data_IF_433302570363
#
_entry.id   IF_433302570363
#
_cell.length_a   1.000
_cell.length_b   1.000
_cell.length_c   1.000
_cell.angle_alpha   90.00
_cell.angle_beta   90.00
_cell.angle_gamma   90.00
#
_symmetry.space_group_name_H-M   'P 1'
#
loop_
_entity.id
_entity.type
_entity.pdbx_description
1 polymer ?
#
# COMPACT_ATOMS: atom_id res chain seq x y z
N UNK A 1 -14.14 -32.77 43.25
CA UNK A 1 -14.61 -32.31 41.71
C UNK A 1 -13.81 -33.74 41.24
N UNK A 2 -14.25 -33.91 39.90
CA UNK A 2 -14.67 -35.50 38.69
C UNK A 2 -13.58 -35.05 38.12
N UNK A 3 -12.37 -35.57 37.52
CA UNK A 3 -11.18 -35.46 36.89
C UNK A 3 -11.67 -35.11 35.67
N UNK A 4 -12.86 -35.38 34.61
CA UNK A 4 -13.70 -34.73 33.67
C UNK A 4 -14.02 -33.51 33.37
N UNK A 5 -14.63 -32.96 34.94
CA UNK A 5 -14.67 -31.68 34.87
C UNK A 5 -13.54 -30.69 35.23
N UNK A 6 -12.64 -31.10 35.23
CA UNK A 6 -11.43 -30.37 35.06
C UNK A 6 -10.78 -30.24 33.58
N UNK A 7 -11.22 -31.25 32.88
CA UNK A 7 -10.23 -31.30 31.37
C UNK A 7 -10.92 -30.52 30.41
N UNK A 8 -12.79 -30.39 30.66
CA UNK A 8 -13.17 -29.90 30.17
C UNK A 8 -13.47 -28.05 30.34
N UNK A 9 -13.31 -28.08 31.68
CA UNK A 9 -12.77 -26.55 32.11
C UNK A 9 -11.32 -26.26 31.31
N UNK A 10 -10.56 -27.23 31.51
CA UNK A 10 -9.43 -26.59 31.00
C UNK A 10 -9.03 -26.76 29.14
N UNK A 11 -10.14 -27.39 28.70
CA UNK A 11 -10.75 -27.00 27.54
C UNK A 11 -11.02 -26.27 27.18
N UNK A 12 -11.83 -25.69 27.50
CA UNK A 12 -12.70 -24.56 27.52
C UNK A 12 -11.95 -23.08 27.78
N UNK A 13 -10.68 -23.41 28.92
CA UNK A 13 -9.88 -22.04 29.00
C UNK A 13 -8.79 -22.34 27.71
N UNK A 14 -8.55 -22.97 26.92
CA UNK A 14 -7.77 -22.90 25.90
C UNK A 14 -8.31 -22.66 24.61
N UNK A 15 -10.17 -22.85 24.61
CA UNK A 15 -10.59 -22.38 23.96
C UNK A 15 -11.36 -20.63 23.94
N UNK A 16 -11.30 -20.14 24.67
CA UNK A 16 -11.27 -18.73 24.74
C UNK A 16 -9.70 -18.19 24.61
N UNK A 17 -8.53 -18.81 24.71
CA UNK A 17 -7.18 -17.78 24.67
C UNK A 17 -6.68 -17.97 23.17
N UNK A 18 -7.44 -18.51 21.97
CA UNK A 18 -6.86 -18.63 20.73
C UNK A 18 -8.39 -18.43 19.65
N UNK A 19 -8.57 -16.92 20.73
CA UNK A 19 -8.84 -15.55 19.10
C UNK A 19 -8.12 -16.11 18.16
N UNK A 20 -7.59 -16.60 17.21
CA UNK A 20 -6.77 -16.65 15.58
C UNK A 20 -7.14 -15.07 15.41
N UNK A 21 -6.40 -14.20 15.32
CA UNK A 21 -6.87 -12.67 14.94
C UNK A 21 -6.50 -12.86 13.41
N UNK A 22 -8.26 -13.26 12.92
CA UNK A 22 -8.75 -13.86 11.96
C UNK A 22 -8.04 -12.41 10.59
N UNK A 23 -7.22 -12.37 10.10
CA UNK A 23 -8.03 -11.03 8.81
C UNK A 23 -9.27 -11.22 8.32
N UNK A 24 -9.56 -9.50 8.46
CA UNK A 24 -10.83 -9.71 7.73
C UNK A 24 -10.92 -8.60 6.70
N UNK A 25 -11.86 -9.05 6.27
CA UNK A 25 -12.16 -8.30 4.57
C UNK A 25 -13.95 -8.09 4.94
N UNK A 26 -14.22 -6.75 4.80
CA UNK A 26 -15.47 -5.78 4.96
C UNK A 26 -15.86 -5.82 3.51
N UNK A 27 -17.15 -5.76 3.71
CA UNK A 27 -17.67 -4.97 2.38
C UNK A 27 -18.40 -4.06 2.64
N UNK A 28 -18.33 -2.63 1.78
CA UNK A 28 -18.77 -1.81 1.94
C UNK A 28 -19.57 -1.06 0.69
N UNK A 29 -21.27 -0.63 0.31
CA UNK A 29 -21.74 -0.14 -0.20
C UNK A 29 -21.40 1.07 0.13
N UNK A 30 -21.37 1.98 -0.76
CA UNK A 30 -21.00 3.57 -0.77
C UNK A 30 -21.94 4.17 -1.33
N UNK A 31 -23.02 5.20 -1.36
CA UNK A 31 -23.61 6.26 -2.19
C UNK A 31 -22.24 6.67 -2.37
N UNK A 32 -22.51 7.74 -3.72
CA UNK A 32 -21.71 8.22 -4.53
C UNK A 32 -22.66 9.11 -4.52
N UNK A 33 -22.20 10.64 -4.72
CA UNK A 33 -22.65 11.82 -5.86
C UNK A 33 -22.23 12.29 -7.02
N UNK A 34 -21.03 11.33 -7.27
CA UNK A 34 -21.00 10.69 -9.13
C UNK A 34 -21.13 9.85 -9.80
N UNK A 35 -22.07 8.95 -8.70
CA UNK A 35 -22.91 7.84 -9.73
C UNK A 35 -24.47 7.84 -9.64
N UNK A 36 -24.86 7.64 -9.93
CA UNK A 36 -26.55 6.97 -9.77
C UNK A 36 -26.70 6.09 -9.23
N UNK A 37 -25.90 4.96 -9.01
CA UNK A 37 -26.09 3.73 -8.06
C UNK A 37 -24.64 3.69 -6.88
N UNK A 38 -24.99 2.70 -6.18
CA UNK A 38 -23.72 2.29 -5.04
C UNK A 38 -22.58 1.86 -5.38
N UNK A 39 -21.53 2.02 -4.79
CA UNK A 39 -20.05 1.58 -5.19
C UNK A 39 -19.62 0.00 -4.18
N UNK A 40 -19.69 -0.95 -4.73
CA UNK A 40 -19.30 -1.70 -3.93
C UNK A 40 -17.61 -1.70 -3.37
N UNK A 41 -17.14 -1.49 -2.84
CA UNK A 41 -16.11 -1.53 -2.22
C UNK A 41 -15.07 -3.07 -1.10
N UNK A 42 -14.41 -3.42 -1.06
CA UNK A 42 -13.82 -4.25 -0.78
C UNK A 42 -12.72 -3.78 0.34
N UNK A 43 -12.73 -3.59 1.77
CA UNK A 43 -11.78 -3.51 2.44
C UNK A 43 -10.99 -4.58 3.01
N UNK A 44 -9.93 -5.38 3.39
CA UNK A 44 -8.85 -6.01 3.85
C UNK A 44 -8.09 -5.18 4.99
N UNK A 45 -8.15 -5.63 6.44
CA UNK A 45 -7.24 -5.26 7.47
C UNK A 45 -6.11 -6.30 7.54
N UNK A 46 -5.08 -6.37 7.58
CA UNK A 46 -4.50 -6.94 8.13
C UNK A 46 -4.33 -7.85 9.68
N UNK A 47 -3.71 -8.95 10.09
CA UNK A 47 -4.07 -9.78 11.31
C UNK A 47 -3.03 -8.73 12.19
N UNK A 48 -3.94 -8.88 13.93
CA UNK A 48 -3.55 -7.66 14.21
C UNK A 48 -3.86 -6.08 14.44
N UNK A 49 -4.28 -5.88 13.11
CA UNK A 49 -4.55 -4.56 12.74
C UNK A 49 -5.49 -4.06 13.97
N UNK A 50 -6.34 -4.44 14.61
CA UNK A 50 -7.10 -4.21 15.95
C UNK A 50 -6.29 -4.05 17.74
N UNK A 51 -5.04 -5.07 17.42
CA UNK A 51 -4.16 -4.79 18.73
C UNK A 51 -2.90 -3.43 18.91
N UNK A 52 -2.42 -3.44 17.26
CA UNK A 52 -1.52 -2.78 17.14
C UNK A 52 -2.09 -1.39 16.81
N UNK A 53 -2.58 -0.22 17.71
CA UNK A 53 -2.88 0.62 17.58
C UNK A 53 -1.75 1.67 17.40
N UNK A 54 -0.97 1.74 17.44
CA UNK A 54 0.55 2.34 17.18
C UNK A 54 0.83 1.96 15.62
N UNK A 55 0.35 1.03 15.02
CA UNK A 55 0.72 0.78 13.31
C UNK A 55 -0.11 1.71 12.31
N UNK A 56 0.72 2.09 11.54
CA UNK A 56 0.09 2.74 10.39
C UNK A 56 0.66 2.18 8.63
N UNK A 57 -0.26 2.15 8.17
CA UNK A 57 -0.49 0.82 6.93
C UNK A 57 -0.25 1.76 5.62
N UNK A 58 0.48 1.70 4.51
CA UNK A 58 0.15 2.52 3.30
C UNK A 58 -1.00 1.56 2.19
N UNK A 59 -2.05 1.86 1.27
CA UNK A 59 -3.10 1.52 1.31
C UNK A 59 -2.90 1.10 -0.40
N UNK A 60 -3.23 -0.18 -0.34
CA UNK A 60 -3.13 -0.60 -1.93
C UNK A 60 -4.93 -0.93 -2.63
N UNK A 61 -4.88 0.18 -3.22
CA UNK A 61 -6.22 0.47 -4.07
C UNK A 61 -6.33 -0.92 -5.74
N UNK A 62 -7.50 -2.13 -5.45
CA UNK A 62 -7.16 -3.04 -6.47
C UNK A 62 -8.47 -2.43 -7.49
N UNK A 63 -8.39 -1.80 -8.55
CA UNK A 63 -9.40 -2.23 -9.71
C UNK A 63 -9.73 -3.76 -10.25
N UNK A 64 -10.75 -3.85 -10.46
CA UNK A 64 -11.31 -5.08 -11.26
C UNK A 64 -11.63 -6.18 -9.87
N UNK A 65 -11.99 -5.50 -8.61
CA UNK A 65 -11.79 -6.02 -7.29
C UNK A 65 -13.83 -6.94 -7.29
N UNK A 66 -14.50 -7.00 -8.05
CA UNK A 66 -15.61 -7.65 -8.38
C UNK A 66 -15.35 -9.16 -9.28
N UNK A 67 -13.89 -9.01 -9.30
CA UNK A 67 -13.40 -10.53 -10.10
C UNK A 67 -12.74 -10.46 -8.05
N UNK A 68 -13.56 -11.32 -7.56
CA UNK A 68 -12.60 -11.15 -6.28
C UNK A 68 -11.48 -11.78 -6.03
N UNK A 69 -11.03 -12.82 -6.87
CA UNK A 69 -9.66 -13.20 -7.13
C UNK A 69 -8.33 -12.45 -6.97
N UNK A 70 -8.59 -11.53 -8.04
CA UNK A 70 -7.75 -10.53 -7.65
C UNK A 70 -7.24 -9.58 -7.03
N UNK A 71 -8.35 -9.08 -6.20
CA UNK A 71 -8.25 -8.76 -4.78
C UNK A 71 -7.92 -9.79 -3.85
N UNK A 72 -8.46 -11.12 -3.51
CA UNK A 72 -7.43 -11.51 -2.72
C UNK A 72 -6.46 -12.28 -3.00
N UNK A 73 -6.03 -12.30 -4.46
CA UNK A 73 -4.28 -12.27 -4.39
C UNK A 73 -3.34 -11.28 -4.46
N UNK A 74 -4.18 -9.96 -3.95
CA UNK A 74 -3.61 -8.83 -3.84
C UNK A 74 -3.19 -9.20 -2.22
N UNK A 75 -4.04 -9.12 -1.21
CA UNK A 75 -3.80 -9.41 -0.22
C UNK A 75 -3.05 -10.79 0.81
N UNK A 76 -2.94 -11.94 -0.29
CA UNK A 76 -2.56 -12.59 0.13
C UNK A 76 -1.19 -12.85 -0.32
N UNK A 77 -0.42 -12.07 -1.60
CA UNK A 77 0.41 -11.79 -1.72
C UNK A 77 1.48 -11.05 -0.69
N UNK A 78 0.91 -9.80 -0.47
CA UNK A 78 1.41 -8.93 0.89
C UNK A 78 1.52 -9.46 1.95
N UNK A 79 1.08 -10.93 2.16
CA UNK A 79 0.95 -11.61 3.48
C UNK A 79 2.30 -12.70 3.34
N UNK A 80 2.27 -13.15 1.97
CA UNK A 80 3.32 -14.24 1.82
C UNK A 80 4.52 -13.96 1.10
N UNK A 81 4.87 -12.82 0.62
CA UNK A 81 6.13 -12.53 0.65
C UNK A 81 6.64 -11.89 1.45
N UNK A 82 7.79 -12.86 1.92
CA UNK A 82 8.57 -12.31 3.18
C UNK A 82 9.73 -10.94 3.06
N UNK A 83 9.01 -9.85 4.08
CA UNK A 83 9.82 -8.61 4.21
C UNK A 83 10.83 -8.78 5.45
N UNK A 84 11.85 -8.14 5.23
CA UNK A 84 12.91 -8.10 6.05
C UNK A 84 12.15 -7.52 7.91
N UNK A 85 11.16 -6.34 7.47
CA UNK A 85 10.25 -5.64 8.41
C UNK A 85 9.15 -6.22 8.65
N UNK A 86 8.42 -6.99 8.46
CA UNK A 86 6.64 -7.35 8.23
C UNK A 86 6.00 -6.43 7.55
N UNK A 87 6.21 -5.87 6.70
CA UNK A 87 5.48 -4.72 6.25
C UNK A 87 4.59 -5.05 5.44
N UNK A 88 3.22 -4.75 6.70
CA UNK A 88 1.55 -5.32 6.16
C UNK A 88 1.22 -3.54 5.38
N UNK A 89 0.07 -3.88 4.55
CA UNK A 89 -1.01 -3.20 3.79
C UNK A 89 -2.56 -2.99 4.00
N UNK A 90 -3.38 -2.20 3.90
CA UNK A 90 -4.73 -2.02 3.99
C UNK A 90 -4.76 -2.25 2.22
N UNK A 91 -5.53 -3.16 2.17
CA UNK A 91 -5.95 -3.20 0.37
C UNK A 91 -7.70 -3.01 0.52
N UNK A 92 -7.48 -2.22 -0.62
CA UNK A 92 -9.13 -1.52 -0.82
C UNK A 92 -9.30 -2.01 -2.37
N UNK A 93 -10.24 -2.96 -2.48
CA UNK A 93 -10.95 -3.33 -3.66
C UNK A 93 -12.02 -2.42 -4.38
N UNK A 94 -11.96 -2.05 -5.75
CA UNK A 94 -12.78 -1.03 -5.81
C UNK A 94 -14.05 -2.00 -6.99
N UNK A 95 -14.91 -2.39 -6.87
CA UNK A 95 -15.75 -3.21 -8.01
C UNK A 95 -16.10 -2.29 -8.65
N UNK A 96 -16.09 -2.74 -10.09
CA UNK A 96 -17.11 -2.11 -11.63
C UNK A 96 -18.30 -3.02 -11.42
N UNK A 97 -19.34 -2.10 -11.23
CA UNK A 97 -20.53 -2.55 -11.56
C UNK A 97 -20.81 -2.99 -13.15
N UNK A 98 -22.08 -4.21 -13.44
CA UNK A 98 -21.85 -4.31 -14.76
C UNK A 98 -23.60 -4.75 -14.81
N UNK A 99 -24.17 -3.82 -15.74
CA UNK A 99 -25.59 -4.19 -16.00
C UNK A 99 -26.36 -3.89 -17.29
N UNK A 100 -27.47 -3.69 -17.44
CA UNK A 100 -28.01 -3.74 -19.24
C UNK A 100 -27.43 -2.48 -19.25
N UNK A 101 -27.07 -1.24 -18.29
CA UNK A 101 -27.19 0.31 -18.10
C UNK A 101 -25.60 0.68 -18.47
N UNK A 102 -24.92 0.08 -18.11
CA UNK A 102 -23.35 -0.17 -17.15
C UNK A 102 -22.96 -1.15 -17.41
N UNK A 103 -21.66 -0.74 -18.62
CA UNK A 103 -20.58 -1.85 -18.63
C UNK A 103 -19.46 -1.43 -17.95
N UNK A 104 -18.56 -2.57 -17.31
CA UNK A 104 -17.18 -2.55 -16.38
C UNK A 104 -16.23 -1.36 -17.16
N UNK A 105 -16.15 -1.37 -18.50
CA UNK A 105 -15.49 -0.54 -19.06
C UNK A 105 -15.67 1.22 -19.22
N UNK A 106 -16.65 1.40 -18.65
CA UNK A 106 -17.36 2.54 -18.74
C UNK A 106 -16.30 3.33 -17.62
N UNK A 107 -16.43 2.74 -16.39
CA UNK A 107 -15.49 3.14 -15.31
C UNK A 107 -14.19 3.28 -15.41
N UNK A 108 -12.98 3.15 -16.40
CA UNK A 108 -11.73 2.80 -16.66
C UNK A 108 -11.35 3.64 -18.11
N UNK A 109 -12.50 4.24 -18.87
CA UNK A 109 -12.70 4.04 -19.91
C UNK A 109 -12.86 5.90 -20.14
N UNK A 110 -12.26 7.12 -20.28
CA UNK A 110 -12.28 8.35 -20.82
C UNK A 110 -13.29 8.75 -22.06
N UNK A 111 -14.19 9.84 -22.22
CA UNK A 111 -15.05 10.21 -23.14
C UNK A 111 -13.79 10.05 -24.57
N UNK A 112 -13.79 9.34 -25.50
CA UNK A 112 -12.59 9.23 -26.71
C UNK A 112 -13.22 10.91 -27.39
N UNK A 113 -11.72 11.30 -27.29
CA UNK A 113 -11.78 12.18 -28.69
C UNK A 113 -12.06 11.85 -29.75
N UNK A 114 -11.52 10.97 -30.38
CA UNK A 114 -11.41 10.65 -31.73
C UNK A 114 -12.75 9.90 -31.83
N UNK A 115 -13.48 10.39 -33.00
CA UNK A 115 -14.78 9.04 -33.17
C UNK A 115 -14.52 8.05 -33.98
N UNK A 116 -13.19 7.76 -34.62
CA UNK A 116 -12.92 6.65 -34.83
C UNK A 116 -12.86 5.25 -33.89
N UNK A 117 -12.46 5.96 -32.79
CA UNK A 117 -11.88 4.95 -31.86
C UNK A 117 -12.96 4.01 -31.45
N UNK A 118 -14.42 5.07 -31.73
CA UNK A 118 -15.60 4.56 -31.10
C UNK A 118 -16.02 2.78 -32.22
N UNK A 119 -15.46 3.56 -33.40
CA UNK A 119 -15.82 2.55 -34.73
C UNK A 119 -15.10 1.19 -34.45
N UNK A 120 -13.11 2.14 -34.56
CA UNK A 120 -11.91 0.60 -34.51
C UNK A 120 -11.94 0.03 -33.44
N UNK A 121 -12.47 -0.07 -32.90
CA UNK A 121 -11.79 -0.80 -31.47
C UNK A 121 -13.12 -2.30 -31.73
N UNK A 122 -13.59 -2.84 -32.76
CA UNK A 122 -14.56 -3.33 -33.30
C UNK A 122 -15.69 -3.73 -32.39
N UNK A 123 -16.26 -2.84 -32.02
CA UNK A 123 -18.04 -2.72 -31.43
C UNK A 123 -18.07 -2.57 -29.83
N UNK A 124 -16.46 -3.00 -29.37
CA UNK A 124 -16.30 -3.06 -27.63
C UNK A 124 -16.76 -1.72 -27.58
N UNK A 125 -16.22 -0.67 -28.04
CA UNK A 125 -16.61 0.82 -27.24
C UNK A 125 -17.41 1.81 -27.98
N UNK A 126 -18.13 1.50 -29.02
CA UNK A 126 -18.80 1.91 -30.03
C UNK A 126 -20.72 2.14 -29.06
N UNK A 127 -20.49 1.59 -27.92
CA UNK A 127 -21.69 1.67 -26.90
C UNK A 127 -21.46 2.33 -25.75
N UNK A 128 -21.97 4.11 -25.96
CA UNK A 128 -22.21 4.93 -25.10
C UNK A 128 -21.91 4.30 -23.31
N UNK A 129 -22.81 3.17 -23.41
CA UNK A 129 -22.60 2.52 -21.69
C UNK A 129 -21.44 1.92 -21.56
N UNK A 130 -20.05 2.05 -22.43
CA UNK A 130 -18.76 1.48 -22.18
C UNK A 130 -17.49 2.36 -21.98
N UNK A 131 -18.09 3.51 -21.73
CA UNK A 131 -16.87 4.40 -21.87
C UNK A 131 -17.69 6.05 -20.72
N UNK A 132 -16.34 6.82 -20.20
CA UNK A 132 -17.22 8.54 -20.37
C UNK A 132 -17.29 8.44 -18.64
N UNK A 133 -16.75 7.41 -17.78
CA UNK A 133 -17.48 7.74 -16.17
C UNK A 133 -15.70 7.54 -15.59
N UNK A 134 -14.98 7.44 -16.30
CA UNK A 134 -13.27 7.77 -15.62
C UNK A 134 -13.14 8.80 -14.61
N UNK A 135 -13.59 9.93 -15.39
CA UNK A 135 -13.93 11.10 -14.56
C UNK A 135 -14.21 10.70 -13.36
N UNK A 136 -15.29 10.52 -13.43
CA UNK A 136 -16.70 10.32 -12.17
C UNK A 136 -15.54 9.37 -10.95
N UNK A 137 -15.44 8.28 -11.40
CA UNK A 137 -14.50 7.30 -10.67
C UNK A 137 -13.25 8.07 -9.84
N UNK A 138 -12.76 9.11 -10.41
CA UNK A 138 -11.47 9.59 -10.19
C UNK A 138 -11.86 10.50 -9.27
N UNK A 139 -13.24 11.18 -9.05
CA UNK A 139 -13.99 11.53 -8.09
C UNK A 139 -13.95 11.17 -6.74
N UNK A 140 -15.00 9.96 -7.22
CA UNK A 140 -14.91 8.99 -6.25
C UNK A 140 -14.14 8.79 -5.41
N UNK A 141 -13.10 8.27 -5.88
CA UNK A 141 -11.48 7.65 -5.18
C UNK A 141 -11.29 8.92 -4.46
N UNK A 142 -10.75 10.08 -5.11
CA UNK A 142 -10.44 11.30 -4.52
C UNK A 142 -11.44 12.11 -3.51
N UNK A 143 -12.46 12.33 -3.64
CA UNK A 143 -13.00 12.78 -2.67
C UNK A 143 -14.09 12.01 -1.67
N UNK A 144 -14.38 10.90 -2.23
CA UNK A 144 -15.38 9.86 -1.43
C UNK A 144 -14.60 8.98 -0.68
N UNK A 145 -14.01 8.13 -1.50
CA UNK A 145 -12.99 6.49 -0.52
C UNK A 145 -11.96 7.24 -0.14
N UNK A 146 -10.94 7.88 -0.66
CA UNK A 146 -9.55 7.89 0.41
C UNK A 146 -9.61 8.43 1.14
N UNK A 147 -10.75 9.68 1.68
CA UNK A 147 -10.91 10.36 2.93
C UNK A 147 -11.68 9.40 3.52
N UNK A 148 -12.37 8.57 3.32
CA UNK A 148 -13.13 7.68 3.95
C UNK A 148 -11.70 6.38 4.60
N UNK A 149 -11.09 6.08 3.93
CA UNK A 149 -9.78 5.61 4.36
C UNK A 149 -9.55 6.24 5.50
N UNK A 150 -8.90 7.38 5.53
CA UNK A 150 -7.99 8.23 5.82
C UNK A 150 -9.07 8.62 7.35
N UNK A 151 -10.31 8.44 7.05
CA UNK A 151 -10.97 9.08 8.76
C UNK A 151 -11.61 7.82 9.63
N UNK A 152 -11.42 6.34 8.81
CA UNK A 152 -12.16 5.15 9.60
C UNK A 152 -10.60 4.70 9.78
N UNK A 153 -9.74 4.25 9.24
CA UNK A 153 -8.68 3.53 9.46
C UNK A 153 -7.03 4.02 9.28
N UNK A 154 -6.20 3.93 10.00
CA UNK A 154 -4.79 4.21 10.09
C UNK A 154 -4.10 4.18 8.77
N UNK A 155 -3.90 5.08 8.01
CA UNK A 155 -3.18 5.12 6.69
C UNK A 155 -2.15 5.61 7.03
N UNK A 156 -0.80 5.49 6.78
CA UNK A 156 0.27 6.43 6.47
C UNK A 156 0.39 7.40 5.40
N UNK A 157 -0.74 7.40 4.71
CA UNK A 157 -0.88 8.57 3.42
C UNK A 157 -0.06 8.18 2.44
N UNK A 158 0.40 6.74 2.02
CA UNK A 158 1.27 6.35 0.82
C UNK A 158 -0.19 5.60 0.30
N UNK A 159 -0.41 5.78 -1.34
CA UNK A 159 -1.45 4.80 -2.20
C UNK A 159 -0.81 4.39 -2.92
N UNK A 160 -1.46 2.98 -3.18
CA UNK A 160 -0.40 2.44 -4.39
C UNK A 160 -1.96 1.80 -5.39
N UNK A 161 -1.97 2.31 -6.28
CA UNK A 161 -2.78 1.55 -7.39
C UNK A 161 -2.26 0.57 -8.30
N UNK A 162 -3.06 -0.67 -8.20
CA UNK A 162 -2.78 -1.99 -8.81
C UNK A 162 -4.06 -1.83 -10.23
N UNK A 163 -4.04 -2.25 -11.22
CA UNK A 163 -5.18 -1.99 -11.97
C UNK A 163 -4.61 -3.38 -13.37
N UNK A 164 -5.47 -4.16 -13.74
CA UNK A 164 -4.96 -5.25 -14.84
C UNK A 164 -5.85 -4.45 -16.48
N UNK A 165 -5.77 -4.53 -17.11
CA UNK A 165 -5.90 -4.39 -18.65
C UNK A 165 -6.36 -2.98 -18.97
N UNK A 166 -7.91 -2.91 -18.92
CA UNK A 166 -8.31 -1.15 -18.93
C UNK A 166 -7.91 -0.45 -17.30
N UNK A 167 -8.05 -1.55 -16.30
CA UNK A 167 -8.11 -0.52 -15.19
C UNK A 167 -6.83 -0.12 -15.10
N UNK A 168 -5.55 -1.26 -15.35
CA UNK A 168 -4.19 -0.99 -15.87
C UNK A 168 -3.87 0.72 -16.46
N UNK A 169 -4.33 0.68 -17.63
CA UNK A 169 -4.42 1.73 -18.11
C UNK A 169 -5.48 3.20 -17.12
N UNK A 170 -6.71 3.15 -16.60
CA UNK A 170 -6.95 4.05 -15.84
C UNK A 170 -6.06 4.33 -14.64
N UNK A 171 -5.15 3.35 -13.94
CA UNK A 171 -4.45 3.57 -13.13
C UNK A 171 -2.80 4.62 -13.51
N UNK A 172 -2.78 4.17 -14.72
CA UNK A 172 -2.16 5.28 -15.47
C UNK A 172 -2.42 6.83 -15.79
N UNK A 173 -3.95 6.58 -16.39
CA UNK A 173 -4.50 7.92 -16.36
C UNK A 173 -4.58 8.82 -15.21
N UNK A 174 -4.88 7.83 -14.19
CA UNK A 174 -4.68 8.74 -12.76
C UNK A 174 -3.15 9.39 -12.41
N UNK A 175 -2.29 8.93 -13.00
CA UNK A 175 -0.94 9.60 -12.80
C UNK A 175 -1.42 10.92 -13.44
N UNK A 176 -1.38 10.70 -14.75
CA UNK A 176 -0.93 11.47 -15.68
C UNK A 176 -2.09 13.09 -15.59
N UNK A 177 -3.17 12.61 -15.15
CA UNK A 177 -4.25 13.79 -14.61
C UNK A 177 -4.66 13.96 -13.23
N UNK A 178 -4.45 13.44 -12.67
CA UNK A 178 -4.64 13.48 -10.86
C UNK A 178 -3.17 13.72 -9.94
N UNK A 179 -2.59 12.85 -10.33
CA UNK A 179 -1.24 12.26 -9.19
C UNK A 179 -1.81 11.98 -8.28
N UNK A 180 -2.95 10.71 -8.64
CA UNK A 180 -3.87 10.48 -7.51
C UNK A 180 -2.98 9.52 -6.71
N UNK A 181 -1.86 8.83 -6.80
CA UNK A 181 -1.17 7.70 -5.87
C UNK A 181 0.03 8.27 -6.10
N UNK A 182 0.60 7.92 -5.08
CA UNK A 182 2.50 7.71 -5.28
C UNK A 182 3.00 6.58 -6.00
N UNK A 183 2.77 5.45 -6.03
CA UNK A 183 3.07 4.30 -6.87
C UNK A 183 2.18 3.67 -8.00
N UNK A 184 2.19 2.86 -8.53
CA UNK A 184 1.99 2.80 -9.85
C UNK A 184 1.97 1.26 -10.12
N UNK A 185 1.06 0.26 -10.46
CA UNK A 185 1.19 -0.96 -11.00
C UNK A 185 0.51 -1.18 -11.86
N UNK A 186 0.41 -1.11 -13.07
CA UNK A 186 -0.25 -1.33 -14.43
C UNK A 186 -0.04 -2.33 -15.02
N UNK A 187 -0.39 -3.63 -14.87
CA UNK A 187 -0.40 -5.05 -15.62
C UNK A 187 -1.41 -5.09 -16.97
N UNK A 188 -1.06 -5.07 -18.13
CA UNK A 188 -1.22 -5.58 -19.38
C UNK A 188 -1.78 -4.37 -19.56
N UNK A 189 -1.68 -3.17 -19.64
CA UNK A 189 -2.48 -1.96 -19.73
C UNK A 189 -3.36 -1.71 -21.63
N UNK A 190 -3.96 -1.36 -21.48
CA UNK A 190 -4.62 -0.57 -23.15
C UNK A 190 -3.97 0.68 -23.42
N UNK A 191 -2.85 0.44 -24.16
CA UNK A 191 -2.23 1.63 -24.83
C UNK A 191 -2.93 2.57 -26.03
N UNK A 192 -3.33 1.60 -26.46
CA UNK A 192 -4.57 1.73 -27.87
C UNK A 192 -5.38 2.95 -27.79
N UNK A 193 -6.38 2.86 -26.95
CA UNK A 193 -7.47 3.05 -26.67
C UNK A 193 -7.40 4.48 -27.40
N UNK A 194 -7.92 5.38 -28.05
CA UNK A 194 -8.46 6.69 -28.38
C UNK A 194 -7.22 7.10 -29.07
N UNK A 195 -6.60 6.64 -30.36
CA UNK A 195 -5.49 6.95 -30.99
C UNK A 195 -4.06 6.85 -30.06
N UNK A 196 -4.03 5.59 -28.98
CA UNK A 196 -2.95 6.10 -28.02
C UNK A 196 -3.02 7.53 -26.99
N UNK A 197 -3.98 7.77 -26.96
CA UNK A 197 -4.22 8.94 -25.75
C UNK A 197 -3.21 9.06 -24.78
N UNK A 198 -3.48 7.86 -24.06
CA UNK A 198 -2.80 7.24 -23.18
C UNK A 198 -1.12 7.56 -22.75
N UNK A 199 -0.87 7.23 -23.85
CA UNK A 199 0.73 7.08 -24.25
C UNK A 199 1.07 8.30 -24.51
N UNK A 200 0.24 8.94 -25.35
CA UNK A 200 0.63 10.88 -25.61
C UNK A 200 0.56 11.76 -24.81
N UNK A 201 -0.29 11.22 -23.17
CA UNK A 201 -0.36 11.94 -22.28
C UNK A 201 0.55 11.66 -21.47
N UNK A 202 0.93 10.34 -21.24
CA UNK A 202 2.63 9.72 -20.34
C UNK A 202 4.01 10.58 -21.17
N UNK A 203 4.00 10.86 -22.30
CA UNK A 203 4.94 11.41 -22.81
C UNK A 203 5.17 12.59 -23.01
N UNK A 204 3.48 13.50 -22.45
CA UNK A 204 3.95 14.89 -22.42
C UNK A 204 3.94 15.50 -20.58
N UNK A 205 3.54 14.26 -19.93
CA UNK A 205 3.59 14.42 -18.83
C UNK A 205 4.79 15.34 -17.98
N UNK A 206 5.18 15.88 -16.95
CA UNK A 206 6.07 16.81 -16.66
C UNK A 206 6.87 15.63 -15.97
N UNK A 207 7.21 14.72 -16.36
CA UNK A 207 7.87 13.93 -15.30
C UNK A 207 9.12 14.45 -14.01
N UNK A 208 9.90 15.14 -14.72
CA UNK A 208 11.16 16.08 -14.13
C UNK A 208 10.92 17.18 -12.72
N UNK A 209 9.52 17.27 -12.69
CA UNK A 209 8.61 18.24 -11.75
C UNK A 209 8.61 16.97 -10.03
N UNK A 210 8.20 15.99 -10.70
CA UNK A 210 7.75 14.93 -9.80
C UNK A 210 9.21 15.23 -8.56
N UNK A 211 9.07 15.45 -7.37
CA UNK A 211 10.13 15.16 -6.22
C UNK A 211 10.15 13.97 -5.40
N UNK A 212 9.02 13.44 -4.98
CA UNK A 212 9.06 12.42 -3.59
C UNK A 212 8.84 11.07 -4.82
N UNK A 213 9.75 9.86 -3.60
CA UNK A 213 10.21 8.33 -4.83
C UNK A 213 8.83 7.65 -5.05
N UNK A 214 8.84 7.73 -6.10
CA UNK A 214 7.72 7.15 -7.02
C UNK A 214 8.24 5.47 -7.28
N UNK A 215 7.18 4.67 -7.35
CA UNK A 215 7.13 3.37 -8.20
C UNK A 215 6.13 3.38 -9.09
N UNK A 216 6.81 2.81 -10.31
CA UNK A 216 6.04 2.68 -11.61
C UNK A 216 6.48 1.13 -12.41
N UNK A 217 5.46 0.40 -12.55
CA UNK A 217 5.19 -0.52 -12.79
C UNK A 217 4.55 -1.00 -13.87
N UNK A 218 4.80 -1.25 -15.44
CA UNK A 218 4.24 -1.59 -16.23
C UNK A 218 4.65 -3.38 -17.07
N UNK A 219 4.22 -3.67 -17.08
CA UNK A 219 4.22 -5.33 -17.74
C UNK A 219 3.04 -5.12 -19.17
N UNK A 220 3.54 -6.71 -20.32
CA UNK A 220 2.53 -7.18 -21.35
C UNK A 220 2.83 -8.27 -20.83
N UNK A 221 2.04 -9.46 -21.22
CA UNK A 221 1.66 -10.65 -21.83
C UNK A 221 2.24 -11.03 -23.36
N UNK A 222 1.88 -12.12 -23.89
CA UNK A 222 1.86 -12.28 -24.91
C UNK A 222 1.24 -11.63 -25.88
N UNK A 223 0.32 -11.02 -25.43
CA UNK A 223 -0.12 -9.91 -26.83
C UNK A 223 0.25 -8.72 -27.28
N UNK A 224 1.84 -8.78 -26.46
CA UNK A 224 2.78 -7.89 -27.18
C UNK A 224 3.30 -8.09 -28.37
N UNK A 225 2.71 -9.36 -28.70
CA UNK A 225 3.35 -9.74 -30.20
C UNK A 225 2.57 -10.47 -31.27
N UNK A 226 1.12 -11.17 -30.30
CA UNK A 226 0.17 -11.89 -30.81
C UNK A 226 -1.26 -11.16 -30.82
N UNK A 227 -1.00 -9.98 -30.70
CA UNK A 227 -2.71 -9.50 -30.70
C UNK A 227 -2.45 -9.23 -31.72
N UNK A 228 -3.26 -7.76 -32.37
CA UNK A 228 -3.50 -7.06 -33.43
C UNK A 228 -2.25 -5.87 -33.43
N UNK A 229 -1.74 -5.68 -34.66
CA UNK A 229 -0.40 -4.41 -34.84
C UNK A 229 -0.99 -3.03 -33.88
N UNK A 230 -2.23 -3.16 -33.84
CA UNK A 230 -2.64 -1.45 -33.09
C UNK A 230 -2.26 -2.27 -31.66
N UNK A 231 -2.51 -2.98 -31.52
CA UNK A 231 -2.33 -2.64 -29.22
C UNK A 231 -0.77 -3.32 -29.32
N UNK A 232 0.21 -3.99 -30.09
CA UNK A 232 1.49 -4.01 -30.15
C UNK A 232 2.05 -2.97 -30.24
N UNK A 233 1.65 -2.29 -31.27
CA UNK A 233 2.39 -0.39 -31.76
C UNK A 233 2.19 -0.01 -30.03
N UNK A 234 0.99 0.07 -29.49
CA UNK A 234 1.04 0.67 -28.44
C UNK A 234 1.91 0.36 -26.85
N UNK A 235 1.91 -0.73 -26.82
CA UNK A 235 3.11 -1.46 -26.20
C UNK A 235 4.58 -1.09 -26.53
N UNK A 236 4.71 -1.21 -27.72
CA UNK A 236 5.92 -1.06 -28.15
C UNK A 236 6.70 0.24 -28.24
N UNK A 237 5.55 1.22 -27.86
CA UNK A 237 5.51 3.12 -27.69
C UNK A 237 5.98 2.93 -26.15
N UNK A 238 5.12 2.31 -26.05
CA UNK A 238 5.08 2.64 -24.24
C UNK A 238 6.49 2.19 -23.80
N UNK A 239 6.52 0.68 -23.92
CA UNK A 239 7.45 -0.07 -23.23
C UNK A 239 9.05 0.74 -23.35
N UNK A 240 9.37 0.65 -24.78
CA UNK A 240 10.15 2.22 -25.13
C UNK A 240 10.51 3.51 -24.14
N UNK A 241 9.26 4.04 -24.48
CA UNK A 241 9.66 5.39 -23.36
C UNK A 241 9.81 5.08 -22.26
N UNK A 242 9.17 3.99 -21.15
CA UNK A 242 9.19 3.82 -19.77
C UNK A 242 10.71 2.97 -19.56
N UNK A 243 11.33 2.48 -20.87
CA UNK A 243 12.80 1.86 -20.51
C UNK A 243 14.07 2.88 -20.36
N UNK A 244 13.38 4.07 -21.24
CA UNK A 244 14.53 5.12 -21.22
C UNK A 244 13.99 6.15 -20.08
N UNK A 245 15.45 5.76 -18.75
CA UNK A 245 15.75 6.79 -17.72
C UNK A 245 16.25 8.13 -17.62
N UNK A 246 16.20 8.77 -18.78
CA UNK A 246 16.54 10.05 -19.23
C UNK A 246 15.27 10.86 -18.79
N UNK A 247 13.94 10.21 -19.10
CA UNK A 247 12.82 10.91 -18.79
C UNK A 247 12.63 11.07 -17.17
N UNK A 248 13.21 10.10 -16.36
CA UNK A 248 12.33 10.14 -15.39
C UNK A 248 13.48 10.39 -14.49
N UNK A 249 13.01 11.66 -13.07
CA UNK A 249 13.82 11.89 -11.89
C UNK A 249 14.58 10.37 -11.77
N UNK A 250 15.32 10.76 -10.61
CA UNK A 250 16.54 9.62 -10.43
C UNK A 250 15.57 8.58 -8.90
N UNK A 251 14.79 9.32 -8.32
CA UNK A 251 14.27 8.79 -7.14
C UNK A 251 12.99 7.97 -7.70
N UNK A 252 12.68 8.48 -8.96
CA UNK A 252 11.76 7.54 -9.82
C UNK A 252 11.93 6.19 -10.31
N UNK A 253 11.28 5.06 -9.88
CA UNK A 253 11.68 3.71 -9.88
C UNK A 253 10.79 2.69 -11.23
N UNK A 254 11.47 2.61 -12.21
CA UNK A 254 10.31 2.41 -13.26
C UNK A 254 10.70 0.80 -13.34
N UNK A 255 9.81 0.42 -13.84
CA UNK A 255 10.11 -1.33 -14.56
C UNK A 255 8.97 -1.51 -15.27
N UNK A 256 9.86 -2.48 -16.48
CA UNK A 256 8.91 -2.77 -17.43
C UNK A 256 8.96 -4.05 -17.59
N UNK A 257 8.63 -4.75 -17.60
CA UNK A 257 8.41 -6.26 -17.75
C UNK A 257 7.42 -7.13 -19.16
N UNK A 258 7.91 -8.11 -19.30
CA UNK A 258 7.47 -8.68 -20.38
C UNK A 258 7.43 -10.36 -19.77
N UNK A 259 5.97 -11.06 -19.98
CA UNK A 259 5.52 -12.38 -20.17
C UNK A 259 5.06 -13.36 -21.25
N UNK A 260 5.80 -13.19 -21.92
CA UNK A 260 5.39 -13.78 -23.41
C UNK A 260 5.06 -14.97 -23.52
N UNK A 261 5.43 -15.97 -22.68
CA UNK A 261 4.95 -17.14 -22.21
C UNK A 261 3.66 -17.35 -21.55
N UNK A 262 2.60 -16.41 -21.08
CA UNK A 262 1.32 -16.28 -20.39
C UNK A 262 0.55 -14.91 -21.45
N UNK A 263 -0.69 -15.51 -21.87
CA UNK A 263 -1.77 -15.22 -22.26
C UNK A 263 -1.90 -14.27 -21.07
N UNK A 264 -3.44 -13.20 -21.65
CA UNK A 264 -3.14 -11.59 -21.05
C UNK A 264 -3.95 -12.37 -19.79
N UNK A 265 -4.86 -12.81 -19.48
CA UNK A 265 -5.36 -12.79 -18.44
C UNK A 265 -4.51 -13.62 -17.10
N UNK A 266 -3.59 -15.25 -17.61
CA UNK A 266 -2.88 -15.67 -16.87
C UNK A 266 -1.77 -15.15 -16.99
N UNK A 267 -1.42 -14.05 -17.66
CA UNK A 267 -0.29 -13.10 -17.22
C UNK A 267 -0.14 -12.59 -15.91
N UNK A 268 -1.78 -12.29 -15.52
CA UNK A 268 -2.00 -11.41 -14.17
C UNK A 268 -0.73 -11.65 -12.85
N UNK A 269 -0.79 -12.94 -12.75
CA UNK A 269 -0.15 -14.13 -11.53
C UNK A 269 1.16 -13.46 -11.22
N UNK A 270 1.61 -14.18 -12.56
CA UNK A 270 3.52 -13.82 -12.60
C UNK A 270 3.79 -12.21 -12.87
N UNK A 271 2.74 -11.86 -13.20
CA UNK A 271 3.25 -10.09 -13.62
C UNK A 271 2.73 -9.16 -11.85
N UNK A 272 1.96 -9.87 -11.25
CA UNK A 272 1.34 -9.19 -10.13
C UNK A 272 3.02 -9.42 -8.81
N UNK A 273 3.27 -10.66 -8.73
CA UNK A 273 4.10 -11.46 -7.96
C UNK A 273 5.14 -10.46 -8.31
N UNK A 274 6.03 -10.25 -9.53
CA UNK A 274 7.21 -9.35 -9.97
C UNK A 274 6.65 -8.02 -9.48
N UNK A 275 6.08 -7.71 -9.54
CA UNK A 275 5.35 -5.94 -8.98
C UNK A 275 5.61 -5.81 -7.69
N UNK A 276 4.92 -6.67 -6.93
CA UNK A 276 4.68 -6.89 -5.66
C UNK A 276 6.45 -7.09 -4.79
N UNK A 277 7.00 -8.26 -5.79
CA UNK A 277 8.46 -8.20 -5.10
C UNK A 277 9.48 -6.65 -5.32
N UNK A 278 9.25 -6.33 -6.48
CA UNK A 278 10.16 -4.86 -7.29
C UNK A 278 9.71 -3.84 -6.47
N UNK A 279 8.16 -3.84 -5.86
CA UNK A 279 8.15 -2.09 -5.10
C UNK A 279 8.43 -2.79 -3.64
N UNK A 280 8.42 -3.67 -3.32
CA UNK A 280 8.64 -3.94 -1.81
C UNK A 280 10.44 -3.92 -1.92
N UNK A 281 11.05 -4.65 -2.40
CA UNK A 281 12.62 -3.77 -2.51
C UNK A 281 12.57 -2.13 -2.76
N UNK A 282 11.71 -1.68 -3.80
CA UNK A 282 11.75 0.28 -3.64
C UNK A 282 11.29 0.33 -2.14
N UNK A 283 10.38 0.05 -1.57
CA UNK A 283 10.34 0.24 -0.25
C UNK A 283 11.26 -0.11 0.69
N UNK A 284 12.08 -0.46 0.99
CA UNK A 284 13.09 -0.97 1.84
C UNK A 284 14.12 -0.07 1.20
N UNK A 285 14.83 -0.33 0.03
CA UNK A 285 15.81 0.62 -0.22
C UNK A 285 15.64 2.50 -0.67
N UNK A 286 14.49 2.49 -0.76
CA UNK A 286 14.40 3.90 -1.31
C UNK A 286 13.60 4.70 -0.40
N UNK A 287 12.22 4.12 -0.10
CA UNK A 287 11.44 4.97 0.70
C UNK A 287 12.25 5.23 2.62
N UNK A 288 12.73 3.78 2.58
CA UNK A 288 12.84 4.11 4.08
C UNK A 288 14.55 5.12 4.26
N UNK A 289 14.93 5.66 3.06
CA UNK A 289 16.33 6.38 2.80
C UNK A 289 15.79 7.74 2.71
N UNK A 290 14.59 7.60 2.09
CA UNK A 290 14.30 9.28 1.97
C UNK A 290 13.43 10.16 2.60
N UNK A 291 14.06 10.94 3.29
CA UNK A 291 13.78 11.59 4.66
C UNK A 291 13.18 13.04 4.27
N UNK A 292 12.44 13.34 5.04
CA UNK A 292 11.50 14.95 4.64
C UNK A 292 12.65 15.91 4.66
N UNK A 293 12.48 17.26 3.84
CA UNK A 293 13.37 18.56 4.07
C UNK A 293 13.30 19.23 5.58
N UNK A 294 11.94 18.85 5.91
CA UNK A 294 11.89 19.75 6.59
C UNK A 294 11.58 18.80 8.27
N UNK A 295 11.67 19.45 9.62
CA UNK A 295 11.92 18.45 10.88
C UNK A 295 10.27 18.65 11.68
N UNK A 296 9.94 17.41 12.17
CA UNK A 296 8.86 17.56 12.93
C UNK A 296 8.69 17.51 14.47
N UNK A 297 7.77 18.11 15.31
CA UNK A 297 8.34 17.71 16.78
C UNK A 297 7.22 16.80 16.95
N UNK A 298 7.98 15.62 17.76
CA UNK A 298 7.12 14.02 17.98
C UNK A 298 7.77 13.97 19.25
N UNK A 299 6.65 13.56 20.18
CA UNK A 299 6.64 13.13 21.12
C UNK A 299 6.78 11.84 21.06
N UNK A 300 7.32 11.01 21.90
CA UNK A 300 7.37 9.36 22.48
C UNK A 300 7.34 9.07 23.69
N UNK A 301 6.09 8.27 23.97
CA UNK A 301 6.21 7.85 25.66
C UNK A 301 6.33 6.24 24.92
N UNK A 302 7.04 5.37 26.26
CA UNK A 302 6.99 4.42 26.24
C UNK A 302 7.05 3.47 27.47
N UNK A 303 5.61 2.63 27.54
CA UNK A 303 4.90 2.86 29.05
C UNK A 303 5.40 0.70 29.56
N UNK A 304 5.73 0.37 30.32
CA UNK A 304 6.15 -0.75 31.33
C UNK A 304 5.45 -0.34 32.65
N UNK A 305 4.78 -1.81 32.70
CA UNK A 305 4.90 -1.90 34.71
C UNK A 305 6.48 -2.06 35.41
N UNK A 306 6.77 -1.29 36.27
CA UNK A 306 7.61 -1.32 37.11
C UNK A 306 9.20 -1.28 36.38
N UNK A 307 8.86 -0.17 35.28
CA UNK A 307 10.19 0.33 34.54
C UNK A 307 11.30 0.37 35.39
N UNK A 308 12.12 0.21 35.15
CA UNK A 308 13.59 0.44 36.48
C UNK A 308 15.05 0.09 35.03
N UNK A 309 16.16 0.72 34.65
CA UNK A 309 17.31 1.40 34.62
C UNK A 309 16.79 2.16 33.66
N UNK A 310 18.07 2.59 32.65
CA UNK A 310 18.46 3.43 31.47
C UNK A 310 17.83 2.79 30.39
N UNK A 311 16.46 3.63 29.49
CA UNK A 311 16.05 3.16 28.53
C UNK A 311 16.37 4.32 27.01
N UNK A 312 16.52 3.95 26.11
CA UNK A 312 16.85 4.53 25.05
C UNK A 312 16.32 4.13 23.72
N UNK A 313 16.19 5.56 22.94
CA UNK A 313 15.41 5.20 21.86
C UNK A 313 16.90 5.33 20.39
N UNK A 314 16.76 4.83 19.79
CA UNK A 314 17.55 4.70 18.80
C UNK A 314 17.27 4.51 17.59
N UNK A 315 17.49 4.80 16.07
CA UNK A 315 16.87 5.47 14.39
C UNK A 315 17.50 5.89 13.65
N UNK A 316 17.11 5.91 12.25
CA UNK A 316 17.50 6.31 11.10
C UNK A 316 18.12 7.30 11.21
N UNK A 317 18.06 8.22 11.80
CA UNK A 317 18.66 9.52 11.77
C UNK A 317 19.49 10.33 12.76
N UNK A 318 20.45 11.03 12.50
CA UNK A 318 21.24 11.89 13.85
C UNK A 318 20.24 11.92 15.40
N UNK A 319 19.10 12.57 15.10
CA UNK A 319 18.40 12.82 16.02
C UNK A 319 17.66 11.47 17.29
N UNK A 320 18.53 10.80 16.12
CA UNK A 320 17.76 9.52 16.66
C UNK A 320 19.40 8.04 16.97
N UNK A 321 20.30 8.93 16.98
CA UNK A 321 21.72 8.37 17.13
C UNK A 321 22.15 7.57 15.86
N UNK A 322 21.54 7.98 14.77
CA UNK A 322 21.79 6.82 13.76
C UNK A 322 22.40 4.87 13.65
N UNK A 323 21.16 4.46 14.18
CA UNK A 323 20.72 2.69 15.33
C UNK A 323 22.21 2.62 15.68
N UNK A 324 22.68 3.61 16.84
CA UNK A 324 23.74 3.69 18.08
C UNK A 324 22.87 2.53 19.30
N UNK A 325 22.37 1.32 19.71
CA UNK A 325 21.81 1.22 20.70
C UNK A 325 21.55 1.60 21.82
N UNK A 326 22.50 2.56 22.60
CA UNK A 326 22.94 3.49 23.21
C UNK A 326 23.00 5.16 22.54
N UNK A 327 21.57 4.73 22.07
CA UNK A 327 21.65 6.25 21.26
C UNK A 327 21.15 7.17 22.06
N UNK A 328 19.58 7.80 22.25
CA UNK A 328 19.07 8.70 22.98
C UNK A 328 18.81 8.53 24.09
N UNK A 329 18.85 8.86 25.10
CA UNK A 329 18.23 8.20 26.85
C UNK A 329 16.88 8.79 26.78
N UNK A 330 15.73 8.13 27.02
CA UNK A 330 14.38 8.86 27.65
C UNK A 330 14.47 9.21 28.85
N UNK A 331 13.91 10.10 28.90
CA UNK A 331 13.34 11.09 30.33
C UNK A 331 12.60 10.03 31.21
N UNK A 332 12.71 9.31 32.30
CA UNK A 332 11.67 9.01 33.12
C UNK A 332 10.79 9.67 34.11
N UNK A 333 9.34 9.68 33.42
CA UNK A 333 8.37 10.39 33.83
C UNK A 333 7.96 10.18 35.18
N UNK A 334 7.91 8.32 35.08
CA UNK A 334 7.08 7.95 36.51
C UNK A 334 7.93 6.35 36.78
N UNK A 335 7.50 5.41 37.26
CA UNK A 335 7.92 4.08 37.53
C UNK A 335 7.30 3.28 36.42
N UNK A 336 6.52 3.75 35.61
CA UNK A 336 5.77 3.16 34.57
C UNK A 336 5.94 3.31 33.10
N UNK A 337 6.62 4.81 32.78
CA UNK A 337 6.74 5.41 31.47
C UNK A 337 7.99 6.33 31.50
N UNK A 338 8.21 6.03 30.41
CA UNK A 338 9.47 7.18 29.74
C UNK A 338 9.09 7.86 28.45
N UNK A 339 9.63 9.22 28.52
CA UNK A 339 8.71 9.94 27.30
C UNK A 339 10.41 10.86 26.93
N UNK A 340 10.02 10.82 25.69
CA UNK A 340 11.04 11.97 24.88
C UNK A 340 10.64 12.89 23.60
N UNK A 341 10.71 13.71 24.08
CA UNK A 341 10.87 15.09 22.83
C UNK A 341 12.09 15.03 21.74
N UNK A 342 11.29 14.89 20.71
CA UNK A 342 12.44 15.47 19.14
C UNK A 342 12.09 15.59 18.01
N UNK A 343 12.74 16.44 17.63
CA UNK A 343 12.99 17.16 16.18
C UNK A 343 13.31 15.84 14.88
N UNK A 344 12.29 15.24 14.45
CA UNK A 344 12.44 14.01 13.82
C UNK A 344 12.50 15.00 12.05
N UNK A 345 13.14 14.56 11.29
CA UNK A 345 12.83 14.27 9.47
C UNK A 345 11.95 12.91 9.70
N UNK A 346 10.64 13.04 8.79
CA UNK A 346 10.24 12.01 8.38
C UNK A 346 10.16 10.94 6.97
N UNK A 347 10.06 9.89 7.02
CA UNK A 347 9.77 8.82 7.88
C UNK A 347 10.70 8.46 8.79
N UNK A 348 10.30 8.49 10.32
CA UNK A 348 11.51 8.55 11.35
C UNK A 348 10.92 6.64 11.82
N UNK A 349 11.86 5.75 11.06
CA UNK A 349 12.61 4.15 11.76
C UNK A 349 13.52 4.29 13.00
N UNK A 350 12.62 3.80 14.17
CA UNK A 350 13.28 3.57 15.80
C UNK A 350 12.93 2.46 16.51
N UNK A 351 13.94 1.90 17.23
CA UNK A 351 13.23 1.01 17.93
C UNK A 351 13.78 1.51 19.72
N UNK A 352 13.45 1.11 20.62
CA UNK A 352 13.80 1.11 22.17
C UNK A 352 14.80 -0.17 22.48
N UNK A 353 15.68 0.13 23.18
CA UNK A 353 16.73 -1.18 24.05
C UNK A 353 16.97 -0.20 25.15
N UNK A 354 18.02 -0.86 25.38
CA UNK A 354 18.88 -0.80 27.37
C UNK A 354 20.02 -0.12 26.79
N UNK A 355 20.14 -0.07 25.75
CA UNK A 355 21.74 0.34 25.60
C UNK A 355 22.87 -0.22 24.78
N UNK A 356 21.80 -1.83 24.19
CA UNK A 356 22.62 -2.45 23.89
C UNK A 356 21.49 -3.42 22.43
N UNK A 357 21.81 -3.91 21.81
CA UNK A 357 20.70 -5.21 20.87
C UNK A 357 20.42 -6.09 21.06
N UNK A 358 21.16 -6.56 22.42
CA UNK A 358 20.66 -8.24 23.09
C UNK A 358 19.23 -7.49 23.79
N UNK A 359 19.03 -6.32 24.50
CA UNK A 359 17.76 -6.00 25.05
C UNK A 359 17.01 -4.81 24.34
N UNK A 360 16.82 -5.56 23.14
CA UNK A 360 15.83 -4.55 22.30
C UNK A 360 14.67 -5.19 23.03
N UNK A 361 13.80 -3.80 22.66
CA UNK A 361 12.20 -3.87 23.18
C UNK A 361 10.93 -4.24 21.96
N UNK A 362 10.23 -5.51 22.41
CA UNK A 362 9.29 -5.96 22.19
C UNK A 362 8.52 -5.36 22.39
N UNK A 363 7.37 -4.76 21.28
CA UNK A 363 6.18 -3.62 21.76
C UNK A 363 4.54 -4.13 21.60
N UNK A 364 3.89 -3.91 22.39
CA UNK A 364 2.48 -5.07 22.72
C UNK A 364 1.54 -4.29 21.60
N UNK A 365 1.52 -3.23 21.45
CA UNK A 365 0.65 -2.21 20.33
C UNK A 365 0.94 -2.10 18.75
N UNK A 366 2.54 -2.32 18.54
CA UNK A 366 3.06 -2.46 17.22
C UNK A 366 3.39 -3.54 16.32
N UNK A 367 3.34 -3.11 15.09
CA UNK A 367 3.85 -4.46 15.01
C UNK A 367 5.44 -4.74 14.89
N UNK A 368 5.74 -6.13 15.40
CA UNK A 368 7.47 -6.66 15.23
C UNK A 368 8.63 -5.62 14.10
N UNK A 369 9.35 -5.27 14.86
CA UNK A 369 10.37 -4.91 13.66
C UNK A 369 10.35 -3.12 13.84
N UNK A 370 10.82 -2.60 13.19
CA UNK A 370 11.31 -0.97 13.43
C UNK A 370 9.87 -0.26 13.47
N UNK A 371 9.92 0.25 14.52
CA UNK A 371 8.77 1.78 14.62
C UNK A 371 8.68 2.23 13.88
N UNK A 372 7.43 2.83 13.30
CA UNK A 372 7.67 3.79 11.52
C UNK A 372 6.74 5.07 12.33
N UNK A 373 7.21 6.23 11.90
CA UNK A 373 6.36 7.62 11.84
C UNK A 373 6.45 8.15 10.64
N UNK A 374 5.44 8.27 9.96
CA UNK A 374 5.70 9.05 8.84
C UNK A 374 4.78 9.83 8.73
N UNK A 375 5.08 11.59 7.82
CA UNK A 375 4.29 12.80 7.48
C UNK A 375 2.57 12.96 8.06
N UNK A 376 2.25 11.94 7.75
CA UNK A 376 0.75 12.12 7.84
C UNK A 376 -0.03 11.53 9.00
N UNK A 377 1.02 11.23 10.10
CA UNK A 377 0.66 9.84 11.10
C UNK A 377 0.58 11.43 12.47
N UNK A 378 0.00 10.74 13.55
CA UNK A 378 -0.35 11.65 14.87
C UNK A 378 1.37 11.61 15.39
N UNK A 379 2.06 12.55 15.74
CA UNK A 379 3.61 13.46 16.33
C UNK A 379 3.62 12.76 18.00
N UNK A 380 1.98 12.49 18.56
CA UNK A 380 2.53 12.13 19.73
C UNK A 380 2.07 10.57 19.52
N UNK A 381 3.10 9.43 20.27
CA UNK A 381 2.72 8.12 20.37
C UNK A 381 3.04 7.27 21.36
N UNK A 382 2.52 6.38 21.90
CA UNK A 382 2.49 6.00 23.31
C UNK A 382 2.47 4.18 23.07
N UNK A 383 3.74 4.02 22.83
CA UNK A 383 4.04 2.34 22.87
C UNK A 383 4.12 1.47 24.17
N UNK A 384 3.32 0.34 23.91
CA UNK A 384 3.99 -0.78 25.32
C UNK A 384 4.58 -1.72 24.93
N UNK A 385 4.98 -1.65 26.46
CA UNK A 385 6.37 -2.97 26.12
C UNK A 385 5.50 -4.16 26.66
N UNK A 386 6.13 -5.29 25.73
CA UNK A 386 5.02 -6.69 26.26
C UNK A 386 6.36 -6.90 26.96
N UNK A 387 5.37 -7.63 28.87
CA UNK A 387 5.98 -7.69 29.90
C UNK A 387 6.65 -9.36 29.84
N UNK A 388 6.50 -10.17 29.15
CA UNK A 388 6.97 -11.35 28.61
C UNK A 388 8.29 -11.63 28.67
N UNK A 389 9.20 -10.54 28.39
CA UNK A 389 10.67 -10.57 28.07
C UNK A 389 11.41 -9.56 29.33
N UNK A 390 12.29 -10.00 30.30
CA UNK A 390 12.94 -9.22 31.19
C UNK A 390 13.32 -7.73 30.75
N UNK A 391 12.93 -6.87 30.53
CA UNK A 391 13.12 -5.67 30.38
C UNK A 391 13.50 -4.90 31.59
N UNK A 392 13.13 -5.23 32.91
CA UNK A 392 13.41 -5.15 34.22
C UNK A 392 14.36 -5.04 34.96
N UNK A 393 16.10 -5.24 34.11
CA UNK A 393 17.01 -5.55 34.79
C UNK A 393 17.37 -6.56 35.70
N UNK A 394 16.79 -7.10 36.06
CA UNK A 394 16.57 -8.81 36.77
C UNK A 394 17.44 -9.88 35.82
N UNK A 395 18.47 -9.55 35.44
CA UNK A 395 19.45 -11.17 34.98
C UNK A 395 18.80 -12.15 35.38
N UNK A 396 18.41 -13.25 34.79
CA UNK A 396 18.11 -14.53 35.59
C UNK A 396 19.50 -14.94 35.45
N UNK A 397 20.19 -14.86 37.26
CA UNK A 397 21.40 -15.84 37.20
C UNK A 397 20.93 -17.04 36.98
#
# INVERSE_FOLDING_TARGET
>A
MNKKTIITALLALVSLGASAQLESVKELKMKSEYFNHERQVLIYTPAGYQDFDQTYYDVIYVFDSQDRAKFDLVHCLTNLIPLDENKHFLVVGICSPSSENYFRNADYLPVPIHAKDAESSRGRFSDERAYGHSADLKKFLKHELMPYMTTNYRTSGRNIGIGHSLSASFVLDCMVSDDMFDDYIAISPNYCYDEYRLYNDLEKYPWMNHKEPRFIYTSMGAEATSWDPYWQKGWQQASTFFSDRSHFPANTFVSVQQFPGYEHNPGYLPSLTEAMNEYLQFSTSVLQQHLSQETYPVHIELQCENMKGDVYITGNQEALANWNPKGVKMNQVNDSTCSVDLQLHLPAYFKFTRGDWEHGANILNAEPGNLIIHETEPTTRVYRLWNLIPWTGEDTK
#
